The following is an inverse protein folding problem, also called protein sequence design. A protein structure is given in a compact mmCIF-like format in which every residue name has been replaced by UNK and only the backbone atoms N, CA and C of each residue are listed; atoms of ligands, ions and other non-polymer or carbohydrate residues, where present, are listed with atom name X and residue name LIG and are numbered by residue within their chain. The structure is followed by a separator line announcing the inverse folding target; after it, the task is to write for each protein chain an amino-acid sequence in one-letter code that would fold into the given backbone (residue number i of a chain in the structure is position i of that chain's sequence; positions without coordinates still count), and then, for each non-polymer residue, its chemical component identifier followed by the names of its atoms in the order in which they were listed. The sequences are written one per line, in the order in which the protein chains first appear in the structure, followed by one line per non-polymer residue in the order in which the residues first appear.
data_IF_037377764446
#
_entry.id   IF_037377764446
#
_cell.length_a   1.000
_cell.length_b   1.000
_cell.length_c   1.000
_cell.angle_alpha   90.00
_cell.angle_beta   90.00
_cell.angle_gamma   90.00
#
_symmetry.space_group_name_H-M   'P 1'
#
loop_
_entity.id
_entity.type
_entity.pdbx_description
1 polymer ?
#
# COMPACT_ATOMS: atom_id res chain seq x y z
N UNK A 1 -47.11 -14.02 9.49
CA UNK A 1 -45.22 -12.98 9.32
C UNK A 1 -44.99 -13.66 8.12
N UNK A 2 -44.23 -13.66 7.28
CA UNK A 2 -44.41 -12.30 6.46
C UNK A 2 -43.27 -10.81 7.19
N UNK A 3 -42.50 -10.96 6.53
CA UNK A 3 -40.68 -9.77 6.72
C UNK A 3 -40.55 -8.66 7.71
N UNK A 4 -39.40 -8.16 7.96
CA UNK A 4 -38.04 -7.72 6.47
C UNK A 4 -37.01 -8.24 7.05
N UNK A 5 -36.28 -8.40 5.71
CA UNK A 5 -35.01 -8.18 5.70
C UNK A 5 -34.30 -7.16 3.91
N UNK A 6 -34.10 -5.78 4.02
CA UNK A 6 -34.03 -5.57 2.69
C UNK A 6 -32.44 -5.43 2.54
N UNK A 7 -31.59 -6.20 1.54
CA UNK A 7 -30.21 -5.73 1.20
C UNK A 7 -30.81 -5.15 -0.49
N UNK A 8 -30.13 -4.04 -0.72
CA UNK A 8 -30.60 -3.02 -1.72
C UNK A 8 -29.14 -3.53 -2.85
N UNK A 9 -29.47 -3.75 -3.73
CA UNK A 9 -28.09 -4.22 -4.83
C UNK A 9 -28.57 -2.72 -5.66
N UNK A 10 -27.14 -2.62 -6.20
CA UNK A 10 -27.50 -1.63 -7.72
C UNK A 10 -26.42 -2.28 -8.13
N UNK A 11 -26.63 -3.04 -9.23
CA UNK A 11 -26.01 -3.46 -10.79
C UNK A 11 -26.39 -2.94 -11.78
N UNK A 12 -26.45 -2.32 -13.03
CA UNK A 12 -27.30 -1.84 -14.27
C UNK A 12 -26.61 -2.77 -15.51
N UNK A 13 -27.43 -3.77 -15.72
CA UNK A 13 -26.75 -4.19 -17.22
C UNK A 13 -27.09 -3.70 -18.29
N UNK A 14 -25.88 -3.98 -19.50
CA UNK A 14 -26.43 -3.08 -20.86
C UNK A 14 -26.18 -4.21 -21.86
N UNK A 15 -26.61 -3.98 -23.12
CA UNK A 15 -26.52 -5.44 -24.25
C UNK A 15 -25.13 -4.93 -24.75
N UNK A 16 -24.56 -5.58 -25.68
CA UNK A 16 -25.02 -6.69 -26.50
C UNK A 16 -24.17 -7.62 -26.83
N UNK A 17 -24.60 -8.58 -27.44
CA UNK A 17 -23.68 -9.68 -27.94
C UNK A 17 -24.21 -9.82 -30.00
N UNK A 18 -22.74 -9.82 -30.76
CA UNK A 18 -23.64 -10.46 -32.11
C UNK A 18 -23.08 -11.49 -32.69
N UNK A 19 -24.00 -12.12 -33.23
CA UNK A 19 -23.61 -13.56 -33.78
C UNK A 19 -22.85 -14.15 -34.60
N UNK A 20 -22.19 -15.34 -34.43
CA UNK A 20 -21.33 -16.08 -35.66
C UNK A 20 -21.55 -17.37 -35.32
N UNK A 21 -22.62 -18.08 -36.36
CA UNK A 21 -22.80 -19.09 -36.47
C UNK A 21 -21.62 -19.78 -37.15
N UNK A 22 -21.37 -21.20 -37.02
CA UNK A 22 -20.99 -22.31 -38.28
C UNK A 22 -20.57 -23.76 -37.11
N UNK A 23 -20.88 -25.11 -38.11
CA UNK A 23 -21.25 -26.06 -36.86
C UNK A 23 -20.06 -26.67 -36.99
N UNK A 24 -20.42 -27.93 -36.24
CA UNK A 24 -19.54 -29.19 -36.08
C UNK A 24 -18.97 -30.05 -36.93
N UNK A 25 -17.74 -30.81 -37.21
CA UNK A 25 -17.59 -32.02 -37.00
C UNK A 25 -16.57 -32.77 -36.19
N UNK A 26 -16.79 -34.13 -36.70
CA UNK A 26 -15.46 -35.21 -35.36
C UNK A 26 -14.59 -35.27 -35.67
N UNK A 27 -13.42 -35.76 -34.46
CA UNK A 27 -12.22 -36.13 -34.58
C UNK A 27 -12.06 -37.95 -35.57
N UNK A 28 -11.02 -37.57 -36.81
CA UNK A 28 -10.54 -38.82 -36.60
C UNK A 28 -9.26 -39.17 -37.24
N UNK A 29 -9.04 -40.55 -36.88
CA UNK A 29 -7.33 -40.94 -36.87
C UNK A 29 -7.12 -41.07 -38.18
N UNK A 30 -6.08 -41.17 -39.40
CA UNK A 30 -4.96 -41.76 -39.26
C UNK A 30 -3.66 -40.74 -39.52
N UNK A 31 -2.54 -41.42 -39.69
CA UNK A 31 -1.19 -41.06 -40.07
C UNK A 31 -0.77 -41.10 -41.53
N UNK A 32 0.34 -40.22 -41.76
CA UNK A 32 1.34 -40.79 -42.60
C UNK A 32 2.81 -40.37 -42.66
N UNK A 33 3.23 -40.60 -43.39
CA UNK A 33 5.06 -40.80 -43.02
C UNK A 33 5.66 -40.14 -44.43
N UNK A 34 6.47 -39.22 -44.72
CA UNK A 34 7.49 -38.80 -45.24
C UNK A 34 8.36 -38.48 -45.08
N UNK A 35 10.00 -38.98 -44.57
CA UNK A 35 11.37 -38.56 -44.23
C UNK A 35 11.65 -37.41 -45.04
N UNK A 36 12.22 -36.54 -44.52
CA UNK A 36 13.80 -36.12 -45.40
C UNK A 36 14.78 -35.76 -44.32
N UNK A 37 15.33 -37.13 -43.19
CA UNK A 37 16.56 -37.04 -42.68
C UNK A 37 17.83 -36.45 -43.44
N UNK A 38 17.93 -35.50 -42.78
CA UNK A 38 19.11 -34.67 -42.73
C UNK A 38 20.55 -35.16 -41.66
N UNK A 39 21.09 -36.21 -40.76
CA UNK A 39 21.12 -35.78 -39.80
C UNK A 39 22.50 -34.73 -39.46
N UNK A 40 22.68 -34.17 -37.87
CA UNK A 40 23.20 -33.36 -37.71
C UNK A 40 23.28 -32.76 -36.20
N UNK A 41 23.63 -33.80 -35.72
CA UNK A 41 23.46 -33.43 -34.06
C UNK A 41 24.52 -33.04 -33.19
N UNK A 42 23.76 -31.79 -32.70
CA UNK A 42 24.68 -30.86 -31.66
C UNK A 42 23.38 -30.99 -30.48
N UNK A 43 23.76 -31.72 -29.86
CA UNK A 43 23.01 -31.41 -28.35
C UNK A 43 23.54 -30.33 -27.55
N UNK A 44 22.65 -29.24 -27.68
CA UNK A 44 22.21 -28.85 -26.70
C UNK A 44 20.64 -28.60 -26.88
N UNK A 45 20.50 -28.99 -25.41
CA UNK A 45 19.53 -28.40 -24.68
C UNK A 45 19.66 -27.36 -24.45
N UNK A 46 19.05 -26.35 -25.23
CA UNK A 46 18.50 -25.56 -24.33
C UNK A 46 17.34 -25.40 -23.11
N UNK A 47 17.80 -25.70 -22.19
CA UNK A 47 17.09 -25.50 -20.58
C UNK A 47 17.11 -24.03 -20.75
N UNK A 48 16.41 -23.18 -21.89
CA UNK A 48 16.53 -22.07 -21.18
C UNK A 48 15.19 -21.89 -20.44
N UNK A 49 16.08 -22.11 -19.17
CA UNK A 49 15.04 -21.73 -17.74
C UNK A 49 14.51 -20.39 -18.30
N UNK A 50 13.61 -19.91 -18.87
CA UNK A 50 12.62 -19.00 -18.40
C UNK A 50 12.37 -19.80 -17.12
N UNK A 51 12.86 -19.25 -16.19
CA UNK A 51 12.02 -18.47 -15.19
C UNK A 51 10.88 -17.75 -15.68
N UNK A 52 9.70 -17.86 -15.06
CA UNK A 52 8.84 -16.93 -15.11
C UNK A 52 8.61 -15.77 -14.97
N UNK A 53 9.73 -14.74 -15.54
CA UNK A 53 10.30 -13.34 -15.39
C UNK A 53 8.90 -12.89 -15.48
N UNK A 54 7.99 -11.97 -14.66
CA UNK A 54 6.54 -12.06 -15.48
C UNK A 54 6.21 -11.10 -16.34
N UNK A 55 4.99 -11.20 -17.09
CA UNK A 55 4.68 -10.40 -18.11
C UNK A 55 4.89 -8.67 -16.87
N UNK A 56 4.35 -8.62 -16.01
CA UNK A 56 4.84 -7.86 -14.72
C UNK A 56 5.83 -7.31 -14.77
N UNK A 57 6.62 -7.69 -14.94
CA UNK A 57 8.28 -7.94 -14.39
C UNK A 57 8.87 -6.83 -15.73
N UNK A 58 8.28 -7.31 -17.16
CA UNK A 58 8.50 -6.68 -18.50
C UNK A 58 8.13 -5.32 -18.45
N UNK A 59 6.69 -5.19 -17.79
CA UNK A 59 6.13 -3.68 -17.71
C UNK A 59 6.84 -2.98 -16.56
N UNK A 60 7.26 -3.76 -15.52
CA UNK A 60 8.23 -2.80 -14.47
C UNK A 60 9.60 -1.96 -14.92
N UNK A 61 10.17 -3.00 -16.64
CA UNK A 61 11.40 -3.08 -17.37
C UNK A 61 11.09 -1.61 -17.96
N UNK A 62 10.03 -0.81 -18.42
CA UNK A 62 10.08 0.40 -19.15
C UNK A 62 10.65 1.69 -17.96
N UNK A 63 11.46 1.29 -17.68
CA UNK A 63 11.65 2.17 -16.59
C UNK A 63 11.78 4.06 -16.70
N UNK A 64 10.34 4.43 -16.63
CA UNK A 64 10.40 5.71 -16.81
C UNK A 64 9.06 6.02 -15.38
N UNK A 65 8.84 7.45 -14.92
CA UNK A 65 8.06 7.42 -14.14
C UNK A 65 6.42 7.38 -14.31
N UNK A 66 6.19 7.50 -16.13
CA UNK A 66 4.83 6.83 -16.17
C UNK A 66 4.71 5.58 -16.37
N UNK A 67 5.56 4.92 -17.03
CA UNK A 67 5.83 3.11 -17.10
C UNK A 67 5.41 2.63 -15.65
N UNK A 68 6.28 3.08 -14.64
CA UNK A 68 5.72 3.24 -13.33
C UNK A 68 4.51 2.86 -12.67
N UNK A 69 3.96 4.34 -13.06
CA UNK A 69 2.69 4.47 -12.34
C UNK A 69 1.97 4.02 -13.50
N UNK A 70 1.64 3.76 -14.53
CA UNK A 70 0.70 2.80 -15.33
C UNK A 70 1.25 1.46 -15.11
N UNK A 71 2.04 0.85 -14.67
CA UNK A 71 1.94 -0.42 -14.13
C UNK A 71 1.55 -0.51 -12.38
N UNK A 72 2.10 0.37 -11.84
CA UNK A 72 0.68 0.85 -10.48
C UNK A 72 -0.53 0.79 -10.26
N UNK A 73 -1.20 1.27 -11.69
CA UNK A 73 -2.40 1.51 -11.76
C UNK A 73 -3.73 0.57 -12.58
N UNK A 74 -2.56 -0.08 -12.79
CA UNK A 74 -2.47 -1.85 -13.95
C UNK A 74 -2.70 -3.22 -12.57
N UNK A 75 -1.68 -3.19 -11.84
CA UNK A 75 -1.67 -3.82 -11.03
C UNK A 75 -2.67 -4.20 -9.76
N UNK A 76 -2.26 -5.51 -9.73
CA UNK A 76 -3.65 -6.07 -8.56
C UNK A 76 -2.54 -7.21 -7.39
N UNK A 77 -0.74 -6.83 -7.66
CA UNK A 77 -0.09 -7.13 -6.75
C UNK A 77 0.69 -6.06 -5.93
N UNK A 78 0.72 -6.37 -4.46
CA UNK A 78 1.31 -5.43 -3.68
C UNK A 78 2.66 -5.27 -4.03
N UNK A 79 3.74 -4.00 -4.43
CA UNK A 79 5.31 -4.21 -4.36
C UNK A 79 6.00 -5.06 -3.98
N UNK A 80 7.01 -5.73 -4.85
CA UNK A 80 7.81 -6.39 -4.04
C UNK A 80 9.17 -5.40 -3.52
N UNK A 81 9.83 -6.50 -2.83
CA UNK A 81 11.26 -5.21 -1.62
C UNK A 81 12.12 -5.11 -3.01
N UNK A 82 12.29 -5.88 -3.83
CA UNK A 82 13.38 -5.45 -4.99
C UNK A 82 12.42 -4.39 -5.87
N UNK A 83 11.54 -4.68 -6.28
CA UNK A 83 10.69 -3.22 -6.96
C UNK A 83 11.46 -2.06 -5.54
N UNK A 84 10.84 -2.10 -4.20
CA UNK A 84 11.10 -0.71 -3.50
C UNK A 84 12.29 -0.57 -3.76
N UNK A 85 13.56 -1.22 -3.35
CA UNK A 85 15.00 -1.32 -3.53
C UNK A 85 15.51 -0.79 -5.07
N UNK A 86 14.88 -1.06 -6.36
CA UNK A 86 14.92 -0.19 -7.59
C UNK A 86 14.13 1.21 -7.11
N UNK A 87 12.97 1.55 -6.67
CA UNK A 87 12.53 2.92 -6.67
C UNK A 87 13.74 3.44 -5.87
N UNK A 88 14.43 3.05 -4.78
CA UNK A 88 15.25 3.82 -3.94
C UNK A 88 16.86 4.24 -4.60
N UNK A 89 17.23 2.97 -5.33
CA UNK A 89 18.56 3.10 -5.78
C UNK A 89 18.47 3.83 -7.32
N UNK A 90 17.18 4.17 -7.99
CA UNK A 90 16.73 5.06 -8.87
C UNK A 90 16.69 6.92 -8.53
N UNK A 91 16.71 7.18 -7.13
CA UNK A 91 16.43 8.63 -6.45
C UNK A 91 15.48 9.14 -6.36
N UNK A 92 13.70 8.18 -6.27
CA UNK A 92 12.51 8.27 -6.45
C UNK A 92 12.45 9.06 -4.57
N UNK A 93 11.97 10.21 -4.80
CA UNK A 93 11.55 10.65 -3.09
C UNK A 93 10.04 10.35 -2.74
N UNK A 94 10.04 10.33 -1.49
CA UNK A 94 9.33 10.30 -0.94
C UNK A 94 7.70 10.67 -1.21
N UNK A 95 7.63 11.78 -1.73
CA UNK A 95 6.47 12.54 -2.76
C UNK A 95 6.09 12.21 -3.67
N UNK A 96 6.56 11.40 -4.41
CA UNK A 96 6.95 10.06 -5.31
C UNK A 96 6.30 9.12 -5.56
N UNK A 97 6.80 8.53 -4.49
CA UNK A 97 6.48 7.15 -4.24
C UNK A 97 5.40 6.77 -3.39
N UNK A 98 4.70 8.24 -2.64
CA UNK A 98 2.97 8.22 -2.17
C UNK A 98 2.26 7.86 -3.22
N UNK A 99 2.63 8.69 -4.82
CA UNK A 99 1.61 8.88 -5.41
C UNK A 99 1.90 7.94 -6.18
N UNK A 100 2.85 6.79 -6.18
CA UNK A 100 2.99 5.93 -7.19
C UNK A 100 2.37 4.53 -6.11
N UNK A 101 2.19 4.52 -5.40
CA UNK A 101 1.54 3.99 -4.33
C UNK A 101 -0.35 4.46 -4.10
N UNK A 102 -0.76 5.48 -4.84
CA UNK A 102 -2.04 5.92 -4.79
C UNK A 102 -2.38 6.42 -3.05
N UNK A 103 -1.60 6.68 -2.47
CA UNK A 103 -2.00 7.01 -1.29
C UNK A 103 -2.51 8.71 -1.37
N UNK A 104 -2.20 8.84 -2.27
CA UNK A 104 -3.39 10.32 -2.71
C UNK A 104 -4.95 9.70 -3.25
N UNK A 105 -5.26 8.84 -3.04
CA UNK A 105 -6.31 8.18 -3.65
C UNK A 105 -7.31 8.04 -2.60
N UNK A 106 -7.24 8.53 -1.07
CA UNK A 106 -8.01 8.41 -0.05
C UNK A 106 -7.40 7.88 0.99
N UNK A 107 -8.14 8.10 2.69
CA UNK A 107 -7.63 7.63 3.48
C UNK A 107 -7.84 5.90 3.63
N UNK A 108 -9.08 5.47 3.02
CA UNK A 108 -9.93 4.11 3.19
C UNK A 108 -8.86 3.42 2.25
N UNK A 109 -7.71 3.49 1.13
CA UNK A 109 -6.81 2.77 0.40
C UNK A 109 -5.27 2.42 1.50
N UNK A 110 -5.36 3.56 2.94
CA UNK A 110 -4.09 3.23 3.50
C UNK A 110 -4.62 1.94 4.57
N UNK A 111 -5.77 1.72 4.83
CA UNK A 111 -5.80 0.81 6.14
C UNK A 111 -5.81 -0.38 5.84
N UNK A 112 -4.72 -1.12 4.90
CA UNK A 112 -4.34 -2.41 5.18
C UNK A 112 -3.13 -2.59 5.37
N UNK A 113 -2.67 -3.71 6.39
CA UNK A 113 -1.65 -4.14 7.03
C UNK A 113 -0.34 -3.74 6.02
N UNK A 114 -0.83 -4.11 4.55
CA UNK A 114 0.24 -4.45 3.24
C UNK A 114 0.71 -3.32 3.11
N UNK A 115 -0.50 -2.08 2.83
CA UNK A 115 0.41 -1.04 2.66
C UNK A 115 0.98 0.02 3.36
N UNK A 116 0.74 -0.27 4.99
CA UNK A 116 1.76 0.18 6.12
C UNK A 116 2.90 -0.08 5.60
N UNK A 117 3.01 -1.84 6.15
CA UNK A 117 4.02 -2.33 6.29
C UNK A 117 5.22 -2.09 4.72
N UNK A 118 4.47 -1.72 3.26
CA UNK A 118 5.23 -1.51 2.23
C UNK A 118 5.73 0.01 2.27
N UNK A 119 4.92 0.83 2.63
CA UNK A 119 5.37 2.24 2.64
C UNK A 119 6.51 2.29 4.14
N UNK A 120 6.25 1.69 4.85
CA UNK A 120 7.36 1.58 6.07
C UNK A 120 8.67 0.98 5.52
N UNK A 121 9.16 -0.33 4.93
CA UNK A 121 9.56 -0.76 4.26
C UNK A 121 10.61 -0.04 3.46
N UNK A 122 9.84 1.09 2.73
CA UNK A 122 10.04 1.74 1.45
C UNK A 122 11.11 2.81 2.32
N UNK A 123 10.29 3.72 3.45
CA UNK A 123 11.06 4.40 3.99
C UNK A 123 12.26 4.29 4.50
N UNK A 124 11.93 2.94 5.44
CA UNK A 124 13.21 2.04 5.89
C UNK A 124 14.33 2.12 4.85
N UNK A 125 14.48 1.94 3.50
CA UNK A 125 15.21 2.31 3.20
C UNK A 125 16.21 3.23 2.50
N UNK A 126 14.59 3.93 2.46
CA UNK A 126 15.28 5.42 2.11
C UNK A 126 16.54 6.19 2.91
N UNK A 127 15.68 6.17 4.54
CA UNK A 127 16.69 6.89 5.28
C UNK A 127 17.76 5.84 5.29
N UNK A 128 18.12 4.39 5.21
CA UNK A 128 19.07 3.78 5.31
C UNK A 128 20.39 4.11 3.82
N UNK A 129 19.51 4.14 3.00
CA UNK A 129 20.40 5.50 1.19
C UNK A 129 20.69 6.45 2.01
N UNK A 130 20.22 7.47 2.69
CA UNK A 130 20.61 8.77 3.30
C UNK A 130 20.44 9.19 4.76
N UNK A 131 20.98 8.27 5.16
CA UNK A 131 21.15 8.82 7.13
C UNK A 131 20.71 9.99 7.12
N UNK A 132 22.05 11.31 7.07
CA UNK A 132 22.00 12.62 6.98
C UNK A 132 20.50 13.39 6.41
N UNK A 133 19.70 12.73 6.03
CA UNK A 133 18.74 13.45 5.40
C UNK A 133 17.13 12.53 5.05
N UNK A 134 16.83 12.31 6.60
CA UNK A 134 16.03 10.90 7.22
C UNK A 134 14.52 11.28 6.47
N UNK A 135 13.74 11.01 5.90
CA UNK A 135 12.32 10.89 5.96
C UNK A 135 11.53 10.35 7.26
N UNK A 136 10.66 11.07 7.57
CA UNK A 136 9.24 11.31 8.44
C UNK A 136 8.39 9.84 7.62
N UNK A 137 8.61 8.83 8.03
CA UNK A 137 7.48 8.13 8.17
C UNK A 137 6.13 8.17 7.82
N UNK A 138 5.53 9.62 8.50
CA UNK A 138 4.33 9.97 9.01
C UNK A 138 4.04 11.21 7.97
N UNK A 139 5.16 11.86 7.73
CA UNK A 139 4.67 13.40 7.29
C UNK A 139 3.95 13.65 5.75
N UNK A 140 4.26 12.70 5.06
CA UNK A 140 4.07 12.49 3.96
C UNK A 140 1.96 12.23 3.70
N UNK A 141 1.69 11.79 5.01
CA UNK A 141 0.33 11.37 5.27
C UNK A 141 -0.25 12.82 5.81
N UNK A 142 0.18 13.24 6.82
CA UNK A 142 -0.21 14.62 7.17
C UNK A 142 -0.29 15.65 6.80
N UNK A 143 0.99 15.38 5.54
CA UNK A 143 0.66 16.90 4.69
C UNK A 143 -0.78 16.56 3.93
N UNK A 144 -0.95 14.95 3.73
CA UNK A 144 -1.89 15.03 2.41
C UNK A 144 -3.23 15.63 2.87
N UNK A 145 -3.43 14.51 4.23
CA UNK A 145 -4.65 14.18 5.52
C UNK A 145 -4.82 15.40 6.14
N UNK A 146 -4.34 16.17 6.70
CA UNK A 146 -4.00 16.62 8.27
C UNK A 146 -3.62 15.80 9.33
N UNK A 147 -3.07 16.02 10.46
CA UNK A 147 -2.86 15.33 11.72
C UNK A 147 -4.10 14.71 12.05
N UNK A 148 -5.47 15.53 12.82
CA UNK A 148 -6.43 15.07 12.82
C UNK A 148 -6.89 13.42 12.62
N UNK A 149 -7.03 13.31 10.86
CA UNK A 149 -7.22 12.41 9.87
C UNK A 149 -6.18 11.39 9.88
N UNK A 150 -4.78 11.49 10.29
CA UNK A 150 -4.20 10.21 10.04
C UNK A 150 -4.27 10.40 11.74
N UNK A 151 -3.94 10.75 13.09
CA UNK A 151 -4.39 10.25 14.01
C UNK A 151 -5.64 9.26 14.74
N UNK A 152 -6.66 9.87 13.86
CA UNK A 152 -8.02 8.97 13.95
C UNK A 152 -8.11 7.78 13.33
N UNK A 153 -7.62 7.98 12.11
CA UNK A 153 -7.21 6.66 11.25
C UNK A 153 -6.75 5.59 11.65
N UNK A 154 -5.28 5.90 12.15
CA UNK A 154 -4.05 4.92 13.13
C UNK A 154 -5.00 4.60 14.35
N UNK A 155 -5.47 5.29 15.07
CA UNK A 155 -6.20 4.62 16.06
C UNK A 155 -7.28 3.80 15.78
N UNK A 156 -8.13 4.26 14.90
CA UNK A 156 -9.02 2.93 14.45
C UNK A 156 -8.57 1.88 14.07
N UNK A 157 -7.08 1.84 13.06
CA UNK A 157 -6.46 1.10 12.27
C UNK A 157 -5.73 -0.19 14.15
N UNK A 158 -5.63 0.18 15.16
CA UNK A 158 -5.49 -0.49 16.27
C UNK A 158 -6.05 -1.64 16.65
N UNK A 159 -7.43 -0.82 16.37
CA UNK A 159 -8.67 -2.00 16.80
C UNK A 159 -8.88 -2.96 16.40
N UNK A 160 -8.26 -3.58 15.04
CA UNK A 160 -8.07 -4.73 14.12
C UNK A 160 -6.77 -5.35 14.65
N UNK A 161 -7.08 -6.67 14.80
CA UNK A 161 -6.26 -7.81 15.18
C UNK A 161 -4.79 -7.63 14.00
N UNK A 162 -5.28 -7.69 12.47
CA UNK A 162 -4.36 -7.65 11.56
C UNK A 162 -3.78 -6.41 11.55
N UNK A 163 -3.90 -5.18 11.66
CA UNK A 163 -2.97 -3.97 11.45
C UNK A 163 -2.96 -3.38 12.96
N UNK A 164 -2.90 -3.97 13.97
CA UNK A 164 -2.70 -3.46 15.34
C UNK A 164 -1.35 -2.83 15.20
N UNK A 165 -0.67 -3.47 15.40
CA UNK A 165 0.78 -3.58 15.40
C UNK A 165 1.45 -2.35 15.06
N UNK A 166 1.31 -2.44 13.28
CA UNK A 166 2.16 -1.60 12.58
C UNK A 166 1.33 -0.07 12.73
N UNK A 167 -0.23 -0.17 13.20
CA UNK A 167 -0.75 1.12 13.30
C UNK A 167 -0.19 2.04 14.84
N UNK A 168 0.38 0.88 15.85
CA UNK A 168 0.81 1.08 17.26
C UNK A 168 2.05 1.54 16.84
N UNK A 169 3.00 1.17 15.76
CA UNK A 169 4.35 1.45 15.53
C UNK A 169 4.14 2.70 14.56
N UNK A 170 3.26 3.03 14.04
CA UNK A 170 2.67 4.62 13.16
C UNK A 170 2.31 5.27 13.89
N UNK A 171 1.28 4.70 14.87
CA UNK A 171 0.81 6.25 16.27
C UNK A 171 2.07 6.65 17.01
N UNK A 172 3.08 5.97 17.54
CA UNK A 172 4.37 6.24 18.22
C UNK A 172 5.39 7.33 17.14
N UNK A 173 5.21 6.92 16.06
CA UNK A 173 5.94 7.26 14.74
C UNK A 173 4.85 9.12 14.79
N UNK A 174 4.03 9.10 14.56
CA UNK A 174 3.15 10.14 14.86
C UNK A 174 3.24 11.34 16.19
N UNK A 175 3.28 10.93 17.21
CA UNK A 175 3.27 10.90 18.34
C UNK A 175 4.94 11.85 18.71
N UNK A 176 6.00 11.23 18.24
CA UNK A 176 7.57 11.58 18.30
C UNK A 176 7.24 13.03 17.21
N UNK A 177 6.66 12.92 16.10
CA UNK A 177 6.43 13.98 14.92
C UNK A 177 5.86 15.14 15.60
N UNK A 178 4.96 14.86 16.58
CA UNK A 178 4.40 16.07 17.26
C UNK A 178 5.10 17.01 18.39
N UNK A 179 5.64 15.84 19.22
CA UNK A 179 6.58 16.49 19.56
C UNK A 179 7.47 17.03 19.41
N UNK A 180 8.22 16.80 18.49
CA UNK A 180 9.64 17.24 17.62
C UNK A 180 8.81 19.08 17.02
N UNK A 181 7.61 18.67 16.57
CA UNK A 181 7.27 19.90 16.29
C UNK A 181 6.44 20.63 17.38
N UNK A 182 6.78 20.77 18.58
CA UNK A 182 6.35 21.24 20.02
C UNK A 182 5.31 21.56 20.40
N UNK A 183 4.21 20.46 19.80
CA UNK A 183 2.93 20.45 20.11
C UNK A 183 2.62 19.75 21.41
N UNK A 184 2.14 20.73 22.57
CA UNK A 184 2.15 20.25 23.83
C UNK A 184 0.66 19.80 23.87
N UNK A 185 -0.16 18.85 25.10
CA UNK A 185 -0.49 18.08 25.11
C UNK A 185 -2.54 19.23 24.77
N UNK A 186 -2.53 19.98 25.05
CA UNK A 186 -3.29 21.37 24.96
C UNK A 186 -3.46 21.50 23.47
N UNK A 187 -2.79 21.75 22.91
CA UNK A 187 -2.27 21.69 20.98
C UNK A 187 -3.16 20.51 20.55
N UNK A 188 -2.48 19.21 21.06
CA UNK A 188 -3.01 17.66 21.08
C UNK A 188 -4.46 17.64 20.94
N UNK A 189 -5.04 18.15 22.14
CA UNK A 189 -6.36 18.00 22.74
C UNK A 189 -7.22 18.74 21.83
N UNK A 190 -6.95 19.97 21.21
CA UNK A 190 -7.63 21.08 20.15
C UNK A 190 -7.48 20.19 18.56
N UNK A 191 -6.39 20.06 18.35
CA UNK A 191 -6.07 19.25 17.28
C UNK A 191 -7.09 17.64 16.92
N UNK A 192 -7.23 17.08 18.39
CA UNK A 192 -8.04 15.85 18.01
C UNK A 192 -9.81 16.39 17.63
N UNK A 193 -10.00 17.54 17.77
CA UNK A 193 -11.52 18.15 18.17
C UNK A 193 -11.94 17.75 19.26
N UNK A 194 -11.44 17.50 20.55
CA UNK A 194 -11.97 17.13 21.68
C UNK A 194 -12.35 17.99 22.47
N UNK A 195 -13.67 17.55 22.99
CA UNK A 195 -14.13 18.77 24.15
C UNK A 195 -14.47 18.39 25.28
N UNK A 196 -14.34 19.24 26.80
CA UNK A 196 -15.19 18.64 27.62
C UNK A 196 -16.06 18.22 27.94
N UNK A 197 -17.49 18.46 27.42
CA UNK A 197 -18.63 17.76 27.54
C UNK A 197 -18.62 16.18 26.70
N UNK A 198 -18.07 16.05 25.49
CA UNK A 198 -17.81 14.43 25.40
C UNK A 198 -16.29 13.67 25.39
N UNK A 199 -15.28 14.04 26.26
CA UNK A 199 -14.48 13.61 26.79
C UNK A 199 -14.26 12.36 27.57
N UNK A 200 -15.16 11.95 28.04
CA UNK A 200 -15.62 10.48 28.66
C UNK A 200 -16.21 9.92 27.46
N UNK A 201 -17.23 10.15 26.73
CA UNK A 201 -17.71 9.20 25.33
C UNK A 201 -16.72 9.10 23.99
N UNK A 202 -15.54 9.97 23.90
CA UNK A 202 -15.10 10.57 22.67
C UNK A 202 -14.14 8.98 22.59
N UNK A 203 -13.97 8.57 22.13
CA UNK A 203 -12.75 7.30 21.90
C UNK A 203 -11.09 7.77 21.50
N UNK A 204 -11.56 8.96 20.80
CA UNK A 204 -9.71 9.31 20.99
C UNK A 204 -9.34 10.30 22.03
N UNK A 205 -10.25 10.44 23.39
CA UNK A 205 -9.66 10.87 24.13
C UNK A 205 -8.70 10.46 24.90
N UNK A 206 -9.04 8.77 25.12
CA UNK A 206 -7.56 7.60 24.87
C UNK A 206 -6.31 7.95 24.20
N UNK A 207 -6.62 8.05 22.93
CA UNK A 207 -5.18 8.43 22.02
C UNK A 207 -4.70 9.64 22.46
N UNK A 208 -5.56 10.84 23.24
CA UNK A 208 -4.91 11.87 23.80
C UNK A 208 -4.13 11.58 24.98
N UNK A 209 -4.72 10.79 26.09
CA UNK A 209 -4.08 10.20 26.92
C UNK A 209 -2.81 9.56 26.70
N UNK A 210 -2.75 8.44 25.69
CA UNK A 210 -1.23 8.13 25.12
C UNK A 210 -0.59 9.00 24.87
N UNK A 211 -0.58 10.30 23.96
CA UNK A 211 -0.42 10.97 23.22
C UNK A 211 0.64 12.16 24.74
N UNK A 212 -0.57 12.27 25.92
CA UNK A 212 0.09 12.49 27.53
C UNK A 212 1.43 12.01 28.04
N UNK A 213 1.19 10.48 27.77
CA UNK A 213 1.96 9.78 28.28
C UNK A 213 3.77 9.78 27.66
N UNK A 214 3.35 9.67 26.39
CA UNK A 214 4.29 10.13 25.35
C UNK A 214 5.21 11.10 25.55
N UNK A 215 4.60 12.46 25.72
CA UNK A 215 4.86 14.07 25.82
C UNK A 215 5.61 13.94 27.33
N UNK A 216 5.11 13.31 28.53
CA UNK A 216 5.70 13.28 29.20
C UNK A 216 7.08 12.55 29.65
N UNK A 217 6.84 11.37 28.77
CA UNK A 217 8.18 10.13 28.98
C UNK A 217 9.37 10.96 27.99
N UNK A 218 8.88 11.65 27.21
CA UNK A 218 9.79 12.62 26.28
C UNK A 218 10.90 14.14 27.29
N UNK A 219 9.81 14.79 27.85
CA UNK A 219 10.18 15.72 28.06
C UNK A 219 11.08 15.19 29.93
N UNK A 220 10.82 14.41 30.33
CA UNK A 220 12.08 13.74 30.75
C UNK A 220 12.48 13.10 30.83
N UNK A 221 13.02 12.91 29.11
CA UNK A 221 14.17 12.44 28.80
C UNK A 221 14.87 13.17 28.46
N UNK A 222 14.86 14.38 28.03
CA UNK A 222 14.84 15.80 27.50
C UNK A 222 15.28 16.90 28.62
N UNK A 223 15.85 16.27 29.64
CA UNK A 223 16.06 17.04 30.93
C UNK A 223 17.36 17.72 30.41
N UNK A 224 16.79 19.34 30.78
CA UNK A 224 17.79 20.32 30.88
C UNK A 224 18.24 20.61 32.44
#
# INVERSE_FOLDING_TARGET
MRIHLLVLLFAVAFTTRVDSVVATTDSKVTADLQNKVVAGERNLRRHFSATQKSEEERAFSAWTTEGLANWAKSSKAAWTDEQLEQLVKKGTSADEAFKLFQFDEGVGKLLSASNLKRWETYVGMLNNQNPEKQVSLIKNFTKAYGDEAVAKLLYTAKSKWWTKDVASEWQAALFKQWIHEKKNPDDVYRLLGLMWHNAYTDPFNKMWWEYVDAYAKAVSKAKI
#
